data_IF_293602470230
#
_entry.id   IF_293602470230
#
_cell.length_a   1.000
_cell.length_b   1.000
_cell.length_c   1.000
_cell.angle_alpha   90.00
_cell.angle_beta   90.00
_cell.angle_gamma   90.00
#
_symmetry.space_group_name_H-M   'P 1'
#
loop_
_entity.id
_entity.type
_entity.pdbx_description
1 polymer ?
#
# COMPACT_ATOMS: atom_id res chain seq x y z
N UNK A 1 -2.90 -7.22 14.47
CA UNK A 1 -3.32 -7.53 13.77
C UNK A 1 -2.07 -7.99 12.18
N UNK A 2 -2.38 -9.01 11.68
CA UNK A 2 -1.84 -9.26 10.42
C UNK A 2 -1.86 -8.88 9.40
N UNK A 3 -1.22 -7.87 8.41
CA UNK A 3 -1.89 -8.12 6.95
C UNK A 3 -0.95 -8.43 5.93
N UNK A 4 -1.47 -9.70 4.85
CA UNK A 4 -0.86 -9.97 3.67
C UNK A 4 -1.15 -8.96 2.87
N UNK A 5 0.24 -8.40 1.98
CA UNK A 5 -0.23 -7.98 0.88
C UNK A 5 0.32 -8.76 -0.33
N UNK A 6 -0.22 -8.85 -1.57
CA UNK A 6 0.10 -9.29 -2.49
C UNK A 6 0.23 -8.36 -3.81
N UNK A 7 1.60 -8.04 -4.27
CA UNK A 7 1.78 -7.15 -4.93
C UNK A 7 2.23 -7.55 -6.73
N UNK A 8 2.51 -8.96 -6.44
CA UNK A 8 3.48 -9.49 -7.64
C UNK A 8 1.72 -10.10 -8.27
N UNK A 9 1.46 -9.71 -9.47
CA UNK A 9 0.22 -10.24 -10.45
C UNK A 9 -0.97 -9.34 -9.91
N UNK A 10 -2.17 -9.81 -9.61
CA UNK A 10 -3.37 -9.20 -8.83
C UNK A 10 -3.28 -8.42 -8.17
N UNK A 11 -3.13 -7.69 -7.02
CA UNK A 11 -2.39 -6.63 -6.42
C UNK A 11 -3.96 -7.00 -5.20
N UNK A 12 -3.70 -7.54 -3.80
CA UNK A 12 -4.61 -7.64 -3.47
C UNK A 12 -4.26 -7.75 -1.67
N UNK A 13 -4.86 -7.48 -0.22
CA UNK A 13 -4.73 -7.15 0.96
C UNK A 13 -5.53 -7.98 1.40
N UNK A 14 -5.09 -9.24 2.47
CA UNK A 14 -6.00 -9.48 2.98
C UNK A 14 -5.70 -9.05 4.78
N UNK A 15 -6.64 -8.82 6.01
CA UNK A 15 -5.82 -8.61 7.25
C UNK A 15 -6.92 -9.89 8.16
N UNK A 16 -5.76 -10.34 8.66
CA UNK A 16 -6.50 -11.53 9.17
C UNK A 16 -7.48 -12.70 8.34
N UNK A 17 -6.91 -12.90 7.29
CA UNK A 17 -7.93 -13.70 6.21
C UNK A 17 -8.82 -13.34 5.40
N UNK A 18 -8.96 -12.18 6.47
CA UNK A 18 -10.37 -11.19 5.55
C UNK A 18 -9.75 -10.16 4.39
N UNK A 19 -10.75 -10.40 2.91
CA UNK A 19 -10.01 -9.28 2.29
C UNK A 19 -10.79 -7.64 2.50
N UNK A 20 -9.52 -7.21 2.19
CA UNK A 20 -9.62 -5.50 2.67
C UNK A 20 -9.74 -4.62 1.26
N UNK A 21 -11.45 -4.26 1.47
CA UNK A 21 -12.03 -3.69 -0.07
C UNK A 21 -11.85 -1.73 0.55
N UNK A 22 -10.97 -1.57 -0.19
CA UNK A 22 -10.39 -0.18 -0.80
C UNK A 22 -11.43 0.86 -1.03
N UNK A 23 -11.88 1.75 -0.98
CA UNK A 23 -12.76 2.78 -0.96
C UNK A 23 -13.19 2.78 -2.29
N UNK A 24 -11.72 2.94 -2.97
CA UNK A 24 -10.93 3.75 -4.69
C UNK A 24 -10.10 3.37 -4.81
N UNK A 25 -9.53 3.17 -6.01
CA UNK A 25 -8.23 3.08 -6.82
C UNK A 25 -6.82 3.83 -6.25
N UNK A 26 -7.53 5.25 -6.07
CA UNK A 26 -5.99 5.87 -5.66
C UNK A 26 -5.58 5.89 -4.19
N UNK A 27 -5.99 5.13 -3.36
CA UNK A 27 -6.34 5.07 -1.99
C UNK A 27 -5.51 3.33 -1.36
N UNK A 28 -5.77 2.51 -2.47
CA UNK A 28 -5.28 1.23 -2.51
C UNK A 28 -4.07 1.51 -3.63
N UNK A 29 -3.73 2.24 -4.20
CA UNK A 29 -2.17 2.58 -4.91
C UNK A 29 -1.53 3.04 -3.81
N UNK A 30 -2.22 4.45 -3.27
CA UNK A 30 -1.27 5.01 -1.92
C UNK A 30 -0.79 4.04 -1.13
N UNK A 31 -1.72 2.85 -0.92
CA UNK A 31 -1.00 2.52 0.02
C UNK A 31 -0.12 1.25 -0.37
N UNK A 32 -0.31 0.30 -1.66
CA UNK A 32 0.77 -0.36 -2.43
C UNK A 32 2.00 0.66 -2.42
N UNK A 33 1.88 1.42 -2.73
CA UNK A 33 3.17 2.29 -2.63
C UNK A 33 4.07 2.58 -1.42
N UNK A 34 3.58 2.72 -0.47
CA UNK A 34 3.62 2.66 0.70
C UNK A 34 4.18 1.55 1.18
N UNK A 35 3.61 0.27 0.43
CA UNK A 35 4.44 -1.32 1.22
C UNK A 35 5.19 -1.36 0.07
N UNK A 36 5.90 -0.65 -0.51
CA UNK A 36 6.96 -0.71 -1.55
C UNK A 36 7.99 0.13 -0.69
N UNK A 37 7.73 0.97 -0.45
CA UNK A 37 9.03 2.60 -0.29
C UNK A 37 9.13 2.42 1.30
N UNK A 38 8.00 1.97 1.66
CA UNK A 38 7.84 1.92 3.44
C UNK A 38 8.29 3.59 3.96
N UNK A 39 8.62 4.94 3.05
CA UNK A 39 8.68 5.95 3.19
C UNK A 39 8.11 6.44 2.48
N UNK A 40 7.77 7.93 2.49
CA UNK A 40 7.44 8.95 1.33
C UNK A 40 7.24 10.04 1.85
N UNK A 41 6.96 10.96 0.92
CA UNK A 41 6.10 12.57 1.64
C UNK A 41 5.15 12.83 0.89
N UNK A 42 4.12 13.53 1.44
CA UNK A 42 3.01 14.23 1.15
C UNK A 42 3.17 14.86 -0.46
N UNK A 43 4.07 15.46 -0.76
CA UNK A 43 3.75 15.92 -2.26
C UNK A 43 4.48 15.26 -3.47
N UNK A 44 5.22 13.94 -2.76
CA UNK A 44 5.27 12.85 -3.63
C UNK A 44 4.10 12.17 -4.31
N UNK A 45 3.26 11.78 -3.16
CA UNK A 45 2.45 11.24 -3.64
C UNK A 45 1.02 12.16 -4.42
N UNK A 46 1.05 13.37 -3.88
CA UNK A 46 0.26 14.25 -4.54
C UNK A 46 0.69 14.50 -6.16
N UNK A 47 1.78 14.33 -6.15
CA UNK A 47 2.79 14.24 -8.02
C UNK A 47 2.22 13.14 -8.64
N UNK A 48 2.88 12.29 -8.04
CA UNK A 48 2.32 10.18 -8.25
C UNK A 48 0.97 10.44 -8.81
N UNK A 49 -0.22 10.70 -8.01
CA UNK A 49 -1.20 10.69 -8.00
C UNK A 49 -2.31 11.27 -8.76
N UNK A 50 -2.05 12.87 -8.88
CA UNK A 50 -2.26 14.19 -9.46
C UNK A 50 -2.09 15.13 -9.69
N UNK A 51 -0.23 14.65 -10.29
CA UNK A 51 0.45 15.58 -10.84
C UNK A 51 0.24 16.14 -12.08
N UNK A 52 -1.00 16.00 -12.93
CA UNK A 52 -1.85 16.61 -14.27
C UNK A 52 -3.08 17.50 -13.89
N UNK A 53 -3.27 17.49 -12.51
CA UNK A 53 -4.01 18.30 -11.68
C UNK A 53 -3.89 20.00 -11.07
N UNK A 54 -4.73 20.16 -10.63
CA UNK A 54 -4.72 21.41 -9.54
C UNK A 54 -3.76 20.81 -8.31
N UNK A 55 -2.55 21.59 -8.01
CA UNK A 55 -1.86 20.76 -6.45
C UNK A 55 -2.83 21.11 -5.54
N UNK A 56 -3.32 22.36 -5.05
CA UNK A 56 -3.98 22.56 -3.99
C UNK A 56 -5.20 21.41 -3.72
N UNK A 57 -5.92 21.07 -5.20
CA UNK A 57 -7.04 19.87 -4.71
C UNK A 57 -6.31 18.45 -4.86
N UNK A 58 -5.09 18.46 -5.44
CA UNK A 58 -4.24 17.09 -5.18
C UNK A 58 -4.21 16.88 -3.40
N UNK A 59 -3.49 17.89 -3.03
CA UNK A 59 -3.36 17.84 -1.29
C UNK A 59 -4.53 17.66 -0.40
N UNK A 60 -6.31 18.32 -1.17
CA UNK A 60 -6.90 18.20 -0.56
C UNK A 60 -7.52 16.57 -0.38
N UNK A 61 -7.49 15.94 -1.98
CA UNK A 61 -7.32 14.43 -2.06
C UNK A 61 -6.63 13.50 -1.10
N UNK A 62 -5.45 14.10 -1.39
CA UNK A 62 -4.41 12.97 -0.63
C UNK A 62 -4.63 12.90 1.02
N UNK A 63 -5.16 14.28 1.41
CA UNK A 63 -5.40 14.56 2.68
C UNK A 63 -7.25 13.68 3.03
N UNK A 64 -7.97 13.81 2.50
CA UNK A 64 -9.07 12.60 2.44
C UNK A 64 -9.26 10.87 1.94
N UNK A 65 -7.62 10.80 1.33
CA UNK A 65 -7.49 9.43 0.81
C UNK A 65 -6.35 8.77 2.14
N UNK A 66 -5.47 9.65 3.10
CA UNK A 66 -4.93 9.47 4.55
C UNK A 66 -5.96 9.26 5.22
N UNK A 67 -7.00 9.75 5.74
CA UNK A 67 -8.14 9.51 6.73
C UNK A 67 -8.66 8.35 6.56
N UNK A 68 -9.48 8.09 5.04
CA UNK A 68 -9.75 6.44 4.87
C UNK A 68 -8.87 5.67 5.16
N UNK A 69 -7.87 5.65 4.32
CA UNK A 69 -6.62 4.86 4.88
C UNK A 69 -6.98 4.57 6.11
N UNK A 70 -6.49 5.52 7.44
CA UNK A 70 -6.39 5.23 8.47
C UNK A 70 -7.70 4.52 9.13
N UNK A 71 -8.96 5.14 8.50
CA UNK A 71 -9.61 4.51 8.95
C UNK A 71 -10.03 2.99 8.83
N UNK A 72 -9.61 2.55 7.81
CA UNK A 72 -9.83 0.92 6.98
C UNK A 72 -9.13 0.43 7.79
N UNK A 73 -7.63 0.67 7.52
CA UNK A 73 -6.30 -0.16 8.35
C UNK A 73 -6.20 -0.06 9.30
N UNK A 74 -6.75 1.32 10.24
CA UNK A 74 -6.03 1.43 11.79
C UNK A 74 -5.46 2.76 11.50
N UNK A 75 -5.19 3.31 12.72
CA UNK A 75 -4.26 4.87 12.83
C UNK A 75 -3.03 4.73 12.93
N UNK A 76 -2.66 2.86 13.48
CA UNK A 76 -1.32 3.00 13.80
C UNK A 76 -0.48 2.74 12.19
N UNK A 77 -1.12 2.17 10.80
CA UNK A 77 -1.05 2.01 10.14
C UNK A 77 0.05 2.29 8.91
N UNK A 78 -0.27 3.77 9.05
CA UNK A 78 0.41 5.13 8.78
C UNK A 78 0.78 5.88 9.04
N UNK A 79 2.16 6.18 9.84
CA UNK A 79 2.36 7.24 10.53
C UNK A 79 3.07 8.58 9.87
N UNK A 80 2.56 9.59 10.81
CA UNK A 80 3.22 10.85 10.18
C UNK A 80 4.57 10.50 10.85
N UNK A 81 5.63 10.91 10.10
CA UNK A 81 7.19 11.56 10.53
C UNK A 81 7.00 13.35 10.36
N UNK A 82 6.70 14.06 11.25
CA UNK A 82 7.07 15.74 11.31
C UNK A 82 5.88 15.80 10.54
N UNK A 83 5.68 17.07 9.71
CA UNK A 83 4.76 17.75 9.32
C UNK A 83 4.25 17.33 7.51
N UNK A 84 5.32 16.90 6.87
CA UNK A 84 5.11 16.21 5.85
C UNK A 84 5.77 14.96 5.29
N UNK A 85 6.19 13.83 5.93
CA UNK A 85 6.64 12.26 5.77
C UNK A 85 5.71 11.38 6.54
N UNK A 86 5.91 10.47 5.57
CA UNK A 86 4.57 9.51 5.29
C UNK A 86 5.39 8.59 5.86
N UNK A 87 5.03 7.61 6.60
CA UNK A 87 6.06 5.94 6.81
C UNK A 87 4.77 4.76 7.21
N UNK A 88 4.99 3.77 6.89
CA UNK A 88 4.72 2.71 6.80
C UNK A 88 4.76 2.05 8.67
N UNK A 89 4.30 2.00 9.59
CA UNK A 89 4.73 1.85 10.46
C UNK A 89 5.63 -0.03 10.70
N UNK A 90 6.54 -0.10 10.88
CA UNK A 90 6.92 -1.22 11.22
C UNK A 90 7.04 -2.17 12.79
N UNK A 91 6.11 -1.77 13.57
CA UNK A 91 5.46 -2.23 14.73
C UNK A 91 4.26 -3.51 13.83
N UNK A 92 3.34 -3.18 13.10
CA UNK A 92 2.46 -3.26 12.08
C UNK A 92 2.93 -4.57 11.46
N UNK A 93 2.33 -5.89 11.64
CA UNK A 93 3.17 -7.04 10.92
C UNK A 93 2.23 -7.28 9.31
N UNK A 94 3.04 -6.54 8.33
CA UNK A 94 2.77 -6.19 7.38
C UNK A 94 3.66 -7.17 6.45
N UNK A 95 2.97 -8.08 5.57
CA UNK A 95 3.54 -9.14 4.82
C UNK A 95 3.50 -8.78 3.35
N UNK A 96 4.50 -8.78 2.85
CA UNK A 96 4.59 -8.61 1.51
C UNK A 96 5.13 -9.69 0.46
N UNK A 97 4.73 -9.94 -1.03
CA UNK A 97 4.88 -11.02 -1.75
C UNK A 97 6.09 -10.01 -2.09
N UNK A 98 6.37 -8.91 -2.24
CA UNK A 98 7.57 -8.11 -2.64
C UNK A 98 8.58 -8.12 -1.96
N UNK A 99 8.64 -8.47 -0.52
CA UNK A 99 9.47 -8.56 0.00
C UNK A 99 9.88 -9.77 0.61
N UNK A 100 9.66 -10.54 -0.36
CA UNK A 100 10.19 -12.27 0.02
C UNK A 100 11.54 -12.90 -0.31
N UNK A 101 11.80 -13.25 0.48
CA UNK A 101 13.48 -13.75 0.08
C UNK A 101 13.13 -14.25 -1.17
N UNK A 102 14.77 -14.58 -2.25
CA UNK A 102 14.91 -15.04 -3.45
C UNK A 102 14.28 -16.66 -3.31
N UNK A 103 14.69 -17.13 -2.17
CA UNK A 103 14.10 -18.69 -2.22
C UNK A 103 13.08 -18.83 -2.13
N UNK A 104 11.94 -17.80 -1.91
CA UNK A 104 10.10 -18.27 -1.76
C UNK A 104 9.71 -17.52 -3.03
N UNK A 105 10.44 -16.86 -3.60
CA UNK A 105 10.10 -16.40 -5.08
C UNK A 105 10.11 -17.92 -5.85
N UNK A 106 10.67 -18.76 -6.06
CA UNK A 106 11.04 -19.44 -6.69
C UNK A 106 9.71 -20.91 -6.37
N UNK A 107 9.48 -20.69 -5.64
CA UNK A 107 7.56 -21.42 -5.22
C UNK A 107 6.71 -20.57 -5.82
N UNK A 108 6.58 -19.25 -6.08
CA UNK A 108 5.68 -18.70 -6.54
C UNK A 108 5.57 -19.02 -8.29
N UNK A 109 6.73 -19.61 -8.44
CA UNK A 109 7.55 -19.69 -10.03
C UNK A 109 6.59 -21.10 -10.19
N UNK A 110 6.68 -22.38 -9.74
CA UNK A 110 6.26 -23.30 -10.04
C UNK A 110 4.47 -23.16 -10.04
N UNK A 111 4.21 -22.31 -9.10
CA UNK A 111 2.33 -22.16 -9.55
C UNK A 111 2.21 -21.08 -10.83
N UNK A 112 3.11 -20.82 -11.09
CA UNK A 112 2.68 -19.89 -12.37
C UNK A 112 2.30 -20.92 -13.48
N UNK A 113 3.55 -21.34 -13.74
CA UNK A 113 3.80 -22.36 -14.91
C UNK A 113 2.57 -23.45 -15.07
N UNK A 114 1.94 -23.65 -13.72
CA UNK A 114 0.19 -24.22 -13.81
C UNK A 114 -0.50 -23.57 -14.15
N UNK A 115 -0.37 -22.66 -14.23
CA UNK A 115 -1.73 -21.96 -15.01
C UNK A 115 -1.26 -21.81 -17.22
N UNK A 116 -0.24 -22.17 -17.33
CA UNK A 116 0.31 -22.76 -18.89
C UNK A 116 -0.09 -24.22 -19.30
N UNK A 117 0.04 -25.12 -18.32
CA UNK A 117 -0.22 -26.32 -18.73
C UNK A 117 -1.06 -27.58 -18.30
#
# INVERSE_FOLDING_TARGET
>A
MEYEVTLLGIPGVCRDREPVRFPYRKAEGIFYYLCVEKHTNRDELVSLFWGSGDEASGRKNLRQALFQLRKLLGEEVIVLQGRNDLKLNQRVEIKTDWDMPERDFSLCQERFLDFFI
#
